data_IF_471591568205
#
_entry.id   IF_471591568205
#
_cell.length_a   1.000
_cell.length_b   1.000
_cell.length_c   1.000
_cell.angle_alpha   90.00
_cell.angle_beta   90.00
_cell.angle_gamma   90.00
#
_symmetry.space_group_name_H-M   'P 1'
#
loop_
_entity.id
_entity.type
_entity.pdbx_description
1 polymer ?
#
# COMPACT_ATOMS: atom_id res chain seq x y z
N UNK A 1 7.33 25.51 7.03
CA UNK A 1 6.99 23.95 7.48
C UNK A 1 6.57 23.03 6.00
N UNK A 2 7.73 22.55 5.64
CA UNK A 2 7.74 21.35 4.82
C UNK A 2 6.86 20.18 5.35
N UNK A 3 5.61 19.35 4.70
CA UNK A 3 5.03 18.40 5.03
C UNK A 3 5.36 17.72 3.44
N UNK A 4 5.25 15.92 4.17
CA UNK A 4 5.26 14.71 3.55
C UNK A 4 4.05 14.26 3.12
N UNK A 5 3.49 14.22 2.14
CA UNK A 5 2.44 13.99 2.00
C UNK A 5 2.02 12.58 1.39
N UNK A 6 1.14 11.45 2.28
CA UNK A 6 0.86 10.07 1.38
C UNK A 6 -0.69 10.14 0.72
N UNK A 7 -0.66 9.50 -0.82
CA UNK A 7 -1.19 9.74 -1.62
C UNK A 7 -1.76 8.36 -1.83
N UNK A 8 -3.48 8.34 -1.87
CA UNK A 8 -3.89 6.58 -2.37
C UNK A 8 -4.38 6.88 -3.82
N UNK A 9 -4.29 6.23 -5.36
CA UNK A 9 -4.47 5.96 -6.32
C UNK A 9 -5.88 4.93 -6.31
N UNK A 10 -7.16 5.67 -6.13
CA UNK A 10 -8.65 4.88 -6.45
C UNK A 10 -9.26 5.29 -7.54
N UNK A 11 -9.98 4.47 -8.75
CA UNK A 11 -10.60 4.67 -9.46
C UNK A 11 -10.28 5.66 -10.45
N UNK A 12 -9.13 6.31 -10.71
CA UNK A 12 -8.71 7.51 -11.52
C UNK A 12 -8.34 8.54 -10.69
N UNK A 13 -8.77 8.39 -9.17
CA UNK A 13 -9.05 9.47 -8.55
C UNK A 13 -7.71 9.55 -7.65
N UNK A 14 -7.02 10.67 -6.98
CA UNK A 14 -6.08 10.73 -6.05
C UNK A 14 -6.65 11.37 -4.82
N UNK A 15 -6.77 10.56 -3.58
CA UNK A 15 -7.13 10.46 -2.61
C UNK A 15 -5.62 11.15 -1.50
N UNK A 16 -5.73 12.05 -0.75
CA UNK A 16 -4.98 12.63 -0.01
C UNK A 16 -5.04 11.59 1.29
N UNK A 17 -3.86 11.04 2.20
CA UNK A 17 -4.31 10.15 2.74
C UNK A 17 -3.94 11.11 4.41
N UNK A 18 -2.94 11.48 4.23
CA UNK A 18 -2.03 12.41 5.63
C UNK A 18 -0.79 13.72 5.61
N UNK A 19 -0.88 13.80 6.34
CA UNK A 19 -0.13 15.15 6.30
C UNK A 19 0.83 14.88 7.26
N UNK A 20 1.86 14.41 6.78
CA UNK A 20 3.49 13.81 7.73
C UNK A 20 4.29 15.19 8.25
N UNK A 21 4.97 15.55 9.48
CA UNK A 21 6.02 16.38 9.79
C UNK A 21 7.39 16.29 8.57
N UNK A 22 7.83 16.97 7.34
CA UNK A 22 8.76 16.48 6.97
C UNK A 22 10.52 16.38 7.88
N UNK A 23 10.64 15.32 7.89
CA UNK A 23 11.86 14.98 8.73
C UNK A 23 12.38 13.36 9.13
N UNK A 24 13.31 12.84 9.86
CA UNK A 24 13.36 11.54 9.89
C UNK A 24 12.97 10.87 10.77
N UNK A 25 11.61 11.53 11.29
CA UNK A 25 10.42 11.03 12.15
C UNK A 25 9.08 10.05 11.20
N UNK A 26 9.16 10.65 10.02
CA UNK A 26 8.64 10.12 8.92
C UNK A 26 9.33 9.19 8.41
N UNK A 27 8.44 8.35 7.65
CA UNK A 27 9.51 6.88 6.44
C UNK A 27 9.99 7.38 5.35
N UNK A 28 11.22 7.55 4.84
CA UNK A 28 11.41 8.09 3.51
C UNK A 28 11.01 7.10 2.69
N UNK A 29 10.42 5.87 2.78
CA UNK A 29 9.94 5.05 1.71
C UNK A 29 11.33 4.30 0.98
N UNK A 30 11.03 5.32 -0.36
CA UNK A 30 12.20 5.07 -1.24
C UNK A 30 13.20 5.92 -1.34
N UNK A 31 13.04 6.89 -0.83
CA UNK A 31 14.10 7.51 -0.44
C UNK A 31 14.72 7.64 0.88
N UNK A 32 16.43 8.43 1.07
CA UNK A 32 16.89 8.40 1.87
C UNK A 32 16.70 9.82 2.79
N UNK A 33 16.96 9.84 3.95
CA UNK A 33 16.53 11.53 4.20
C UNK A 33 17.10 12.80 3.87
N UNK A 34 18.97 12.39 3.87
CA UNK A 34 19.81 12.86 3.38
C UNK A 34 19.46 13.36 2.14
N UNK A 35 19.50 12.49 0.84
CA UNK A 35 19.01 13.03 0.25
C UNK A 35 17.85 13.85 -0.15
N UNK A 36 16.64 13.62 0.70
CA UNK A 36 15.67 14.59 0.56
C UNK A 36 16.15 15.97 1.18
N UNK A 37 16.91 15.97 2.19
CA UNK A 37 16.98 17.32 2.94
C UNK A 37 18.24 17.87 2.21
N UNK A 38 19.29 17.34 1.24
CA UNK A 38 20.25 17.81 0.06
C UNK A 38 19.67 18.38 -0.98
N UNK A 39 18.55 18.40 -1.39
CA UNK A 39 17.59 18.67 -2.19
C UNK A 39 18.70 18.78 -3.83
N UNK A 40 20.33 18.17 -3.62
CA UNK A 40 21.25 18.36 -4.87
C UNK A 40 20.65 17.15 -5.71
N UNK A 41 20.18 16.06 -5.04
CA UNK A 41 19.68 14.92 -6.17
C UNK A 41 18.15 14.83 -6.88
N UNK A 42 17.46 15.42 -6.32
CA UNK A 42 15.89 15.26 -6.74
C UNK A 42 15.84 16.29 -8.38
N UNK A 43 16.51 16.22 -8.94
CA UNK A 43 16.90 16.21 -10.53
C UNK A 43 17.15 14.87 -10.79
N UNK A 44 16.03 14.57 -12.12
CA UNK A 44 15.63 13.29 -12.04
C UNK A 44 17.11 13.07 -13.54
N UNK A 45 17.51 12.22 -13.02
CA UNK A 45 18.61 11.61 -13.86
C UNK A 45 18.37 10.95 -15.32
N UNK A 46 17.94 12.36 -16.63
CA UNK A 46 17.54 12.23 -17.50
C UNK A 46 18.29 13.20 -18.55
N UNK A 47 19.03 12.07 -18.67
CA UNK A 47 20.46 12.95 -20.20
C UNK A 47 20.61 11.93 -21.25
N UNK A 48 19.63 12.49 -22.45
CA UNK A 48 20.09 13.03 -23.48
C UNK A 48 19.11 13.63 -24.00
N UNK A 49 19.71 14.80 -24.75
CA UNK A 49 19.30 15.99 -25.49
C UNK A 49 18.06 16.62 -25.77
N UNK A 50 18.48 18.20 -25.77
CA UNK A 50 17.36 18.98 -26.24
C UNK A 50 16.89 20.00 -24.93
N UNK A 51 17.49 20.70 -24.13
CA UNK A 51 17.00 22.38 -24.60
C UNK A 51 15.73 22.02 -23.82
N UNK A 52 15.19 21.70 -22.47
CA UNK A 52 14.16 22.44 -21.40
C UNK A 52 14.91 22.21 -20.06
N UNK A 53 14.82 22.86 -19.13
CA UNK A 53 15.11 22.93 -17.68
C UNK A 53 13.67 22.10 -17.37
N UNK A 54 13.56 20.77 -16.98
CA UNK A 54 12.75 19.91 -16.59
C UNK A 54 13.00 19.94 -15.20
N UNK A 55 12.02 20.71 -14.52
CA UNK A 55 12.04 20.99 -13.06
C UNK A 55 10.95 19.45 -12.55
N UNK A 56 11.19 18.49 -13.25
CA UNK A 56 10.07 17.26 -13.10
C UNK A 56 10.72 17.02 -11.40
N UNK A 57 9.74 16.39 -10.33
CA UNK A 57 10.44 15.07 -9.27
C UNK A 57 10.80 14.11 -8.85
N UNK A 58 11.84 13.91 -8.90
CA UNK A 58 12.26 12.82 -8.69
C UNK A 58 11.23 11.50 -8.11
N UNK A 59 10.85 10.77 -9.22
CA UNK A 59 9.79 9.35 -8.87
C UNK A 59 10.69 8.09 -9.15
N UNK A 60 10.39 7.36 -7.84
CA UNK A 60 10.41 5.58 -7.31
C UNK A 60 9.51 4.93 -7.21
N UNK A 61 9.76 3.85 -8.38
CA UNK A 61 8.73 2.74 -7.85
C UNK A 61 9.63 1.87 -7.86
N UNK A 62 8.83 0.32 -7.18
CA UNK A 62 9.52 -0.52 -7.02
C UNK A 62 8.87 -1.84 -8.20
N UNK A 63 10.14 -2.37 -8.60
CA UNK A 63 9.50 -3.28 -9.65
C UNK A 63 9.00 -4.87 -9.42
N UNK A 64 9.12 -4.91 -8.05
CA UNK A 64 8.14 -6.00 -7.68
C UNK A 64 7.19 -6.49 -7.62
N UNK A 65 6.12 -7.22 -8.28
CA UNK A 65 4.89 -7.57 -8.35
C UNK A 65 4.47 -8.27 -6.97
N UNK A 66 5.14 -8.04 -5.84
CA UNK A 66 5.26 -8.45 -4.69
C UNK A 66 4.37 -7.11 -3.80
N UNK A 67 2.92 -6.44 -4.02
CA UNK A 67 2.16 -5.57 -3.80
C UNK A 67 2.87 -5.62 -2.34
N UNK A 68 3.21 -4.13 -1.96
CA UNK A 68 3.38 -3.89 -0.51
C UNK A 68 2.40 -4.34 0.36
N UNK A 69 1.82 -5.43 0.72
CA UNK A 69 0.94 -6.03 1.49
C UNK A 69 0.84 -5.05 2.53
N UNK A 70 -0.32 -4.35 2.60
CA UNK A 70 -0.56 -3.32 3.65
C UNK A 70 -0.05 -3.95 5.19
N UNK A 71 0.61 -3.67 5.72
CA UNK A 71 1.46 -4.70 6.91
C UNK A 71 0.71 -6.09 7.27
N UNK A 72 1.62 -7.13 7.81
CA UNK A 72 1.45 -8.21 8.02
C UNK A 72 0.14 -8.66 9.20
N UNK A 73 -0.17 -7.34 9.89
CA UNK A 73 -1.11 -7.79 10.94
C UNK A 73 -2.60 -6.61 9.96
N UNK A 74 -2.82 -7.14 8.47
CA UNK A 74 -4.46 -6.59 7.90
C UNK A 74 -5.23 -8.20 8.51
N UNK A 75 -4.89 -9.26 8.53
CA UNK A 75 -5.26 -10.53 8.90
C UNK A 75 -5.91 -10.33 10.25
N UNK A 76 -5.76 -9.45 11.24
CA UNK A 76 -6.40 -9.35 12.40
C UNK A 76 -7.51 -8.32 11.96
N UNK A 77 -7.85 -7.84 10.64
CA UNK A 77 -8.99 -6.79 10.59
C UNK A 77 -10.48 -8.01 10.21
N UNK A 78 -9.75 -9.16 10.04
CA UNK A 78 -11.04 -10.09 9.62
C UNK A 78 -11.35 -10.99 11.16
N UNK A 79 -12.15 -11.59 11.37
CA UNK A 79 -12.65 -12.92 12.28
C UNK A 79 -11.53 -13.65 11.67
N UNK A 80 -10.49 -14.33 12.70
CA UNK A 80 -9.60 -15.60 12.57
C UNK A 80 -10.55 -16.42 11.82
N UNK A 81 -12.12 -16.74 11.80
CA UNK A 81 -12.75 -18.31 11.26
C UNK A 81 -12.73 -18.21 9.81
N UNK A 82 -12.69 -16.64 9.46
CA UNK A 82 -13.09 -16.20 7.88
C UNK A 82 -11.54 -15.96 7.70
N UNK A 83 -10.27 -15.78 7.76
CA UNK A 83 -9.06 -16.22 7.68
C UNK A 83 -8.91 -17.11 7.84
N UNK A 84 -8.84 -18.32 8.31
CA UNK A 84 -8.46 -19.72 8.40
C UNK A 84 -9.73 -20.83 7.82
N UNK A 85 -10.53 -19.88 6.98
CA UNK A 85 -11.36 -20.39 5.38
C UNK A 85 -10.94 -20.40 4.85
N UNK A 86 -10.18 -19.23 4.72
CA UNK A 86 -9.28 -18.62 3.19
C UNK A 86 -8.02 -19.12 3.21
N UNK A 87 -7.12 -19.59 4.15
CA UNK A 87 -6.14 -19.63 4.05
C UNK A 87 -6.35 -21.84 3.67
N UNK A 88 -7.16 -22.27 4.17
CA UNK A 88 -7.31 -23.91 3.44
C UNK A 88 -7.44 -24.68 4.97
N UNK A 89 -6.68 -24.08 6.07
CA UNK A 89 -6.35 -24.43 6.99
C UNK A 89 -7.35 -25.43 8.23
N UNK A 90 -8.51 -25.15 7.89
CA UNK A 90 -9.85 -25.85 8.63
C UNK A 90 -10.72 -26.47 7.50
N UNK A 91 -10.37 -27.36 6.77
CA UNK A 91 -11.95 -27.81 5.79
C UNK A 91 -13.33 -28.21 6.67
N UNK A 92 -12.80 -28.60 7.87
CA UNK A 92 -14.11 -29.11 8.57
C UNK A 92 -14.98 -27.73 9.26
N UNK A 93 -14.46 -26.51 9.21
CA UNK A 93 -15.28 -25.34 9.74
C UNK A 93 -16.12 -24.82 8.22
N UNK A 94 -15.73 -25.20 6.81
CA UNK A 94 -16.18 -24.94 5.76
C UNK A 94 -17.30 -25.99 5.48
N UNK A 95 -17.22 -27.40 5.69
CA UNK A 95 -18.10 -28.01 5.61
C UNK A 95 -19.25 -27.72 6.20
N UNK A 96 -19.04 -27.23 8.25
CA UNK A 96 -20.06 -27.13 8.45
C UNK A 96 -20.90 -25.45 8.64
N UNK A 97 -20.60 -24.80 8.13
CA UNK A 97 -20.66 -23.38 7.43
C UNK A 97 -21.80 -23.78 6.14
N UNK A 98 -21.48 -24.96 5.40
CA UNK A 98 -22.19 -25.14 4.05
C UNK A 98 -23.44 -26.05 4.70
N UNK A 99 -23.42 -26.79 5.83
CA UNK A 99 -24.65 -27.13 6.22
C UNK A 99 -25.52 -26.16 7.28
N UNK A 100 -25.05 -25.50 7.60
CA UNK A 100 -25.73 -24.71 8.29
C UNK A 100 -26.24 -23.43 7.62
N UNK A 101 -26.00 -23.28 6.14
CA UNK A 101 -26.85 -22.57 5.15
C UNK A 101 -27.20 -23.47 4.34
N UNK A 102 -27.49 -24.69 4.14
CA UNK A 102 -28.55 -25.54 4.22
C UNK A 102 -29.97 -25.75 4.96
N UNK A 103 -29.48 -25.82 6.20
CA UNK A 103 -30.49 -25.75 7.22
C UNK A 103 -31.66 -24.90 7.07
N UNK A 104 -31.12 -23.46 6.90
CA UNK A 104 -31.29 -22.88 7.33
C UNK A 104 -32.61 -22.31 5.60
N UNK A 105 -32.07 -23.01 4.40
CA UNK A 105 -33.00 -23.17 3.35
C UNK A 105 -34.18 -24.57 3.39
N UNK A 106 -33.67 -25.54 4.32
CA UNK A 106 -35.11 -26.08 4.31
C UNK A 106 -36.08 -25.74 5.75
N UNK A 107 -35.54 -24.59 6.16
CA UNK A 107 -37.19 -23.86 7.35
C UNK A 107 -37.54 -22.93 7.21
N UNK A 108 -37.55 -22.51 5.91
CA UNK A 108 -38.06 -21.43 4.55
C UNK A 108 -39.54 -22.25 3.39
#
# INVERSE_FOLDING_TARGET
MYLLIFLSVLQGKVWLIDFNPFGEVTDSLLFTWEELISERNLKGDFSEGDALEQDSPAFRCTNSEVTVQPSPYLSYRLPKDFVDLSTGEDAHKLIDFLKLKRSQQEDD
#
